data_IF_902433395209
#
_entry.id   IF_902433395209
#
_cell.length_a   1.000
_cell.length_b   1.000
_cell.length_c   1.000
_cell.angle_alpha   90.00
_cell.angle_beta   90.00
_cell.angle_gamma   90.00
#
_symmetry.space_group_name_H-M   'P 1'
#
loop_
_entity.id
_entity.type
_entity.pdbx_description
1 polymer ?
#
# COMPACT_ATOMS: atom_id res chain seq x y z
N UNK A 1 15.19 -5.30 1.25
CA UNK A 1 15.00 -4.18 0.08
C UNK A 1 16.47 -3.47 0.79
N UNK A 2 16.63 -3.01 1.59
CA UNK A 2 17.44 -1.78 2.28
C UNK A 2 18.83 -2.81 2.14
N UNK A 3 19.07 -4.09 2.38
CA UNK A 3 20.29 -4.84 1.94
C UNK A 3 20.86 -4.62 0.64
N UNK A 4 19.75 -4.69 -0.19
CA UNK A 4 19.84 -5.08 -1.41
C UNK A 4 20.21 -3.39 -2.43
N UNK A 5 19.72 -2.54 -1.81
CA UNK A 5 20.01 -0.88 -1.39
C UNK A 5 21.10 -0.55 -1.06
N UNK A 6 21.60 -1.04 -0.45
CA UNK A 6 23.29 -1.14 0.61
C UNK A 6 24.37 -1.95 -0.50
N UNK A 7 23.58 -3.37 -0.84
CA UNK A 7 24.59 -3.60 -1.64
C UNK A 7 25.31 -2.89 -3.25
N UNK A 8 24.06 -2.39 -3.69
CA UNK A 8 23.94 -1.40 -5.06
C UNK A 8 25.35 -0.16 -4.52
N UNK A 9 24.59 0.23 -3.79
CA UNK A 9 25.53 1.55 -3.23
C UNK A 9 26.90 1.57 -2.95
N UNK A 10 27.39 0.40 -2.45
CA UNK A 10 28.87 -0.57 -2.60
C UNK A 10 29.13 -0.94 -3.43
N UNK A 11 28.76 -1.28 -4.19
CA UNK A 11 29.50 -1.35 -6.16
C UNK A 11 29.23 -0.11 -6.56
N UNK A 12 28.70 1.09 -5.98
CA UNK A 12 28.43 2.34 -7.26
C UNK A 12 29.95 2.89 -6.42
N UNK A 13 30.17 3.06 -5.01
CA UNK A 13 31.54 3.47 -4.31
C UNK A 13 32.80 2.97 -4.75
N UNK A 14 32.24 1.33 -5.13
CA UNK A 14 33.85 0.72 -5.91
C UNK A 14 33.70 1.21 -7.10
N UNK A 15 32.79 1.47 -7.90
CA UNK A 15 33.07 1.94 -9.40
C UNK A 15 33.46 3.23 -9.71
N UNK A 16 33.31 4.36 -8.32
CA UNK A 16 33.90 5.44 -8.91
C UNK A 16 35.02 5.84 -7.69
N UNK A 17 35.07 5.34 -6.45
CA UNK A 17 36.30 5.55 -5.50
C UNK A 17 37.41 4.29 -5.30
N UNK A 18 37.40 3.07 -5.36
CA UNK A 18 37.83 2.10 -5.76
C UNK A 18 39.65 2.65 -5.44
N UNK A 19 40.40 1.66 -4.91
CA UNK A 19 41.43 1.63 -5.00
C UNK A 19 41.99 1.05 -6.05
N UNK A 20 43.02 0.69 -7.21
CA UNK A 20 43.19 0.07 -8.00
C UNK A 20 43.66 -1.14 -7.25
N UNK A 21 44.59 -1.17 -6.49
CA UNK A 21 45.59 -2.26 -5.51
C UNK A 21 44.40 -3.05 -5.03
N UNK A 22 43.35 -3.08 -4.65
CA UNK A 22 42.27 -3.84 -3.72
C UNK A 22 41.20 -5.04 -4.95
N UNK A 23 41.02 -5.90 -4.28
CA UNK A 23 40.11 -6.36 -5.21
C UNK A 23 38.56 -6.16 -5.06
N UNK A 24 37.47 -6.25 -5.74
CA UNK A 24 36.08 -5.80 -5.32
C UNK A 24 35.93 -5.60 -4.34
N UNK A 25 35.58 -6.98 -3.85
CA UNK A 25 35.16 -7.58 -2.14
C UNK A 25 36.03 -6.42 -1.19
N UNK A 26 37.56 -6.26 -1.52
CA UNK A 26 38.21 -5.48 -0.14
C UNK A 26 37.86 -4.36 -0.36
N UNK A 27 37.66 -4.10 -1.45
CA UNK A 27 36.86 -2.44 -1.79
C UNK A 27 35.44 -2.21 -1.36
N UNK A 28 34.74 -2.95 -1.18
CA UNK A 28 33.54 -3.06 -0.82
C UNK A 28 33.56 -3.31 1.00
N UNK A 29 34.17 -4.42 1.63
CA UNK A 29 34.74 -4.04 2.57
C UNK A 29 35.18 -2.87 3.36
N UNK A 30 36.28 -2.56 2.62
CA UNK A 30 36.76 -1.01 2.85
C UNK A 30 36.16 0.23 3.21
N UNK A 31 34.85 0.14 2.10
CA UNK A 31 33.66 1.01 2.37
C UNK A 31 32.32 0.61 3.42
N UNK A 32 32.23 -0.56 3.65
CA UNK A 32 31.53 -1.03 4.90
C UNK A 32 32.06 -0.71 5.86
N UNK A 33 33.66 -0.69 5.81
CA UNK A 33 34.40 -0.76 7.35
C UNK A 33 34.42 0.84 7.72
N UNK A 34 34.29 1.98 6.92
CA UNK A 34 34.20 3.21 6.94
C UNK A 34 35.88 3.55 6.51
N UNK A 35 36.85 2.71 6.26
CA UNK A 35 37.96 3.04 5.97
C UNK A 35 38.37 4.12 4.68
N UNK A 36 37.25 4.05 4.49
CA UNK A 36 36.54 5.22 3.01
C UNK A 36 35.33 5.30 3.27
N UNK A 37 35.16 6.75 2.87
CA UNK A 37 33.72 7.19 2.85
C UNK A 37 32.98 6.72 2.13
N UNK A 38 31.89 5.95 2.03
CA UNK A 38 31.02 5.71 1.33
C UNK A 38 29.83 6.35 0.92
N UNK A 39 29.83 7.49 0.25
CA UNK A 39 29.28 8.76 -0.33
C UNK A 39 27.68 7.96 -0.84
N UNK A 40 27.98 7.29 -1.60
CA UNK A 40 27.03 6.83 -2.14
C UNK A 40 26.14 5.81 -1.22
N UNK A 41 26.42 4.96 -1.26
CA UNK A 41 25.98 4.23 -0.41
C UNK A 41 25.13 4.73 0.83
N UNK A 42 25.76 5.35 1.26
CA UNK A 42 24.94 6.44 2.70
C UNK A 42 23.50 7.14 1.61
N UNK A 43 23.78 7.86 0.82
CA UNK A 43 22.62 8.67 0.42
C UNK A 43 21.74 7.88 -0.26
N UNK A 44 22.03 6.56 -1.33
CA UNK A 44 21.03 5.54 -1.40
C UNK A 44 20.05 5.25 -0.70
N UNK A 45 21.20 4.86 0.85
CA UNK A 45 20.37 4.02 1.89
C UNK A 45 19.38 5.21 2.60
N UNK A 46 19.83 6.77 2.67
CA UNK A 46 19.00 7.54 3.27
C UNK A 46 17.74 7.85 2.11
N UNK A 47 17.92 7.93 1.05
CA UNK A 47 16.92 8.06 0.27
C UNK A 47 15.84 7.23 0.26
N UNK A 48 16.26 5.81 0.69
CA UNK A 48 15.62 4.43 0.58
C UNK A 48 14.71 4.67 1.96
N UNK A 49 15.54 4.93 2.95
CA UNK A 49 14.94 4.88 3.99
C UNK A 49 13.52 5.64 4.21
N UNK A 50 13.79 7.24 3.35
CA UNK A 50 12.75 7.94 2.82
C UNK A 50 11.67 7.68 2.51
N UNK A 51 12.07 6.86 1.13
CA UNK A 51 10.94 6.68 0.29
C UNK A 51 10.28 5.37 1.16
N UNK A 52 11.09 4.37 2.00
CA UNK A 52 9.83 3.54 2.85
C UNK A 52 9.61 4.17 3.50
N UNK A 53 9.18 5.13 4.71
CA UNK A 53 8.54 5.94 5.42
C UNK A 53 7.32 6.74 4.42
N UNK A 54 7.86 7.25 3.12
CA UNK A 54 6.76 7.57 2.22
C UNK A 54 5.61 6.65 2.24
N UNK A 55 6.26 5.56 1.67
CA UNK A 55 5.06 4.02 1.18
C UNK A 55 4.72 3.27 1.99
N UNK A 56 5.27 3.42 3.41
CA UNK A 56 4.73 3.07 4.60
C UNK A 56 3.54 4.23 5.17
N UNK A 57 3.75 5.53 5.11
CA UNK A 57 2.65 6.23 5.73
C UNK A 57 1.24 6.48 4.24
N UNK A 58 2.15 6.90 3.45
CA UNK A 58 0.81 7.18 2.05
C UNK A 58 1.21 6.26 1.18
N UNK A 59 1.21 4.89 1.55
CA UNK A 59 1.01 4.01 0.13
C UNK A 59 -0.34 3.50 -0.37
N UNK A 60 -1.03 3.22 0.84
CA UNK A 60 -2.61 3.03 0.43
C UNK A 60 -3.25 4.69 -0.25
N UNK A 61 -2.81 5.87 0.20
CA UNK A 61 -3.08 7.04 -0.58
C UNK A 61 -2.93 6.72 -2.34
N UNK A 62 -1.51 6.73 -2.46
CA UNK A 62 -0.92 6.72 -3.51
C UNK A 62 -1.73 5.15 -4.28
N UNK A 63 -1.63 4.54 -4.14
CA UNK A 63 -2.50 3.16 -4.75
C UNK A 63 -4.10 3.87 -5.01
N UNK A 64 -5.05 4.28 -4.37
CA UNK A 64 -6.30 4.48 -3.96
C UNK A 64 -6.26 5.76 -5.58
N UNK A 65 -5.01 6.64 -5.13
CA UNK A 65 -4.93 7.88 -6.73
C UNK A 65 -4.73 7.39 -7.60
N UNK A 66 -3.67 6.47 -8.30
CA UNK A 66 -3.71 5.91 -9.42
C UNK A 66 -4.97 5.03 -10.02
N UNK A 67 -5.79 4.41 -9.18
CA UNK A 67 -7.06 3.59 -9.60
C UNK A 67 -8.35 4.81 -9.66
N UNK A 68 -8.32 6.16 -9.47
CA UNK A 68 -9.21 6.88 -10.10
C UNK A 68 -10.26 6.10 -8.42
N UNK A 69 -10.04 5.70 -7.57
CA UNK A 69 -10.73 5.55 -6.15
C UNK A 69 -11.77 6.34 -5.79
N UNK A 70 -12.74 6.34 -5.76
CA UNK A 70 -13.67 7.25 -5.36
C UNK A 70 -14.07 6.34 -3.43
N UNK A 71 -14.10 7.95 -3.39
CA UNK A 71 -14.67 7.57 -2.00
C UNK A 71 -15.88 8.08 -1.50
N UNK A 72 -16.89 7.20 -1.26
CA UNK A 72 -18.13 6.98 -0.50
C UNK A 72 -18.31 7.55 0.52
N UNK A 73 -19.15 9.18 -0.20
CA UNK A 73 -19.49 9.70 0.95
C UNK A 73 -20.90 9.88 1.54
N UNK A 74 -21.24 9.38 2.73
CA UNK A 74 -22.92 9.14 2.96
C UNK A 74 -23.60 10.66 3.11
N UNK A 75 -22.98 11.66 3.03
CA UNK A 75 -23.37 13.10 3.18
C UNK A 75 -23.80 13.77 1.66
N UNK A 76 -23.08 12.93 0.68
CA UNK A 76 -22.97 13.30 -1.09
C UNK A 76 -24.49 12.54 -1.54
N UNK A 77 -24.93 13.36 -2.71
CA UNK A 77 -26.22 12.57 -3.49
C UNK A 77 -25.46 11.13 -3.93
N UNK A 78 -25.55 10.49 -3.52
CA UNK A 78 -25.52 8.42 -3.52
C UNK A 78 -26.50 7.91 -4.60
N UNK A 79 -26.29 7.48 -5.59
CA UNK A 79 -27.28 6.44 -6.41
C UNK A 79 -27.65 5.37 -6.12
N UNK A 80 -28.34 4.15 -5.97
CA UNK A 80 -29.19 3.30 -5.95
C UNK A 80 -27.94 2.07 -5.45
N UNK A 81 -26.77 2.00 -6.28
CA UNK A 81 -26.24 0.91 -5.84
C UNK A 81 -24.84 1.31 -4.86
N UNK A 82 -24.20 2.50 -4.83
CA UNK A 82 -23.49 2.82 -4.08
C UNK A 82 -24.46 2.72 -2.48
N UNK A 83 -25.50 3.52 -2.22
CA UNK A 83 -26.31 3.31 -1.08
C UNK A 83 -26.51 2.28 -0.67
N UNK A 84 -26.89 1.30 -1.59
CA UNK A 84 -26.90 -0.38 -1.57
C UNK A 84 -25.23 -0.66 -0.59
N UNK A 85 -24.39 -0.65 -1.19
CA UNK A 85 -23.10 -0.86 -0.97
C UNK A 85 -22.73 -0.22 0.74
N UNK A 86 -22.87 0.99 0.73
CA UNK A 86 -22.52 1.41 2.18
C UNK A 86 -23.82 1.10 3.27
N UNK A 87 -24.83 0.59 2.56
CA UNK A 87 -25.58 -0.43 3.84
C UNK A 87 -25.67 -1.41 4.01
N UNK A 88 -24.75 -2.50 3.18
CA UNK A 88 -24.34 -3.61 3.32
C UNK A 88 -22.74 -3.49 3.99
N UNK A 89 -22.09 -2.55 4.14
CA UNK A 89 -21.00 -2.57 4.75
C UNK A 89 -21.07 -2.30 6.47
N UNK A 90 -22.15 -0.68 6.95
CA UNK A 90 -22.98 -0.53 7.92
C UNK A 90 -23.83 -2.23 8.49
N UNK A 91 -24.42 -3.04 7.88
CA UNK A 91 -24.80 -3.85 7.90
C UNK A 91 -23.76 -4.88 8.87
N UNK A 92 -22.77 -5.35 7.52
CA UNK A 92 -21.43 -5.85 8.44
C UNK A 92 -20.63 -5.48 9.20
N UNK A 93 -20.32 -3.69 9.62
CA UNK A 93 -20.01 -3.16 10.62
C UNK A 93 -20.22 -3.67 12.06
N UNK A 94 -21.69 -3.64 12.18
CA UNK A 94 -22.34 -4.04 12.93
C UNK A 94 -22.79 -5.39 13.65
N UNK A 95 -22.52 -6.30 12.71
CA UNK A 95 -22.45 -7.76 13.00
C UNK A 95 -21.42 -8.41 13.38
N UNK A 96 -20.24 -7.71 12.53
CA UNK A 96 -18.87 -7.60 13.19
C UNK A 96 -18.46 -7.23 14.87
N UNK A 97 -19.38 -6.67 15.22
CA UNK A 97 -18.71 -5.20 16.17
C UNK A 97 -17.73 -4.67 16.30
N UNK A 98 -17.36 -3.97 14.79
CA UNK A 98 -16.38 -3.30 14.68
C UNK A 98 -16.09 -1.66 15.33
N UNK A 99 -17.16 -1.53 15.97
CA UNK A 99 -17.48 -0.37 16.51
C UNK A 99 -16.98 1.17 15.67
N UNK A 100 -16.75 1.04 14.27
CA UNK A 100 -16.36 1.65 13.15
C UNK A 100 -16.58 1.46 11.52
N UNK A 101 -17.10 2.23 10.87
CA UNK A 101 -17.58 1.99 9.60
C UNK A 101 -16.48 2.22 8.85
N UNK A 102 -15.62 0.97 8.10
CA UNK A 102 -14.44 1.46 7.18
C UNK A 102 -14.88 2.22 6.64
N UNK A 103 -14.19 3.15 6.05
CA UNK A 103 -14.13 3.90 4.57
C UNK A 103 -14.21 3.27 3.16
N UNK A 104 -15.11 3.87 2.33
CA UNK A 104 -15.70 2.85 1.40
C UNK A 104 -15.15 3.65 0.32
N UNK A 105 -14.31 2.80 -0.97
CA UNK A 105 -13.98 3.34 -2.22
C UNK A 105 -14.26 2.29 -3.07
N UNK A 106 -15.09 3.18 -4.35
CA UNK A 106 -15.32 2.57 -6.01
C UNK A 106 -13.95 2.95 -6.38
N UNK A 107 -13.36 2.04 -7.16
CA UNK A 107 -12.66 1.49 -7.94
C UNK A 107 -13.36 1.78 -9.72
N UNK A 108 -12.81 2.76 -10.31
CA UNK A 108 -13.79 2.50 -12.21
C UNK A 108 -12.21 2.05 -12.74
N UNK A 109 -12.58 0.52 -12.56
CA UNK A 109 -12.41 -1.15 -13.38
C UNK A 109 -13.11 -1.43 -13.45
N UNK A 110 -13.38 -1.96 -14.94
CA UNK A 110 -14.41 -3.64 -15.33
C UNK A 110 -13.27 -4.66 -14.90
N UNK A 111 -12.45 -5.14 -14.29
CA UNK A 111 -12.18 -6.01 -13.04
C UNK A 111 -12.87 -6.57 -12.10
N UNK A 112 -13.09 -7.59 -11.82
CA UNK A 112 -14.05 -7.68 -10.38
C UNK A 112 -12.94 -8.33 -9.53
N UNK A 113 -13.47 -7.01 -8.63
CA UNK A 113 -12.26 -7.27 -7.64
C UNK A 113 -13.05 -6.71 -6.62
N UNK A 114 -13.03 -6.97 -4.71
CA UNK A 114 -12.91 -6.34 -3.77
C UNK A 114 -11.53 -6.68 -2.44
N UNK A 115 -11.61 -5.91 -2.15
CA UNK A 115 -10.54 -6.08 -0.78
C UNK A 115 -10.67 -4.95 0.02
N UNK A 116 -9.65 -5.53 1.07
CA UNK A 116 -9.90 -4.84 2.59
C UNK A 116 -8.42 -4.76 3.11
N UNK A 117 -8.39 -3.53 3.20
CA UNK A 117 -7.05 -2.95 4.36
C UNK A 117 -7.06 -1.75 5.07
N UNK A 118 -6.19 -1.78 6.06
CA UNK A 118 -6.08 -0.76 6.88
C UNK A 118 -5.43 -1.16 8.27
N UNK A 119 -5.04 -0.40 8.42
CA UNK A 119 -4.02 -0.95 9.84
C UNK A 119 -4.36 -0.21 11.45
N UNK A 120 -6.06 0.20 11.07
CA UNK A 120 -6.34 1.05 12.42
C UNK A 120 -7.60 1.66 12.64
N UNK A 121 -8.74 1.90 13.13
CA UNK A 121 -10.10 2.23 13.10
C UNK A 121 -10.03 3.25 11.55
N UNK A 122 -8.89 4.36 11.66
CA UNK A 122 -8.64 5.77 10.94
C UNK A 122 -8.47 5.28 9.90
N UNK A 123 -8.07 4.41 9.80
CA UNK A 123 -7.26 4.52 8.02
C UNK A 123 -7.75 2.67 7.58
N UNK A 124 -8.90 2.17 8.32
CA UNK A 124 -9.69 0.98 8.20
C UNK A 124 -10.34 1.25 6.37
N UNK A 125 -10.52 0.61 5.50
CA UNK A 125 -11.09 1.01 4.37
C UNK A 125 -11.79 -0.33 3.84
N UNK A 126 -12.26 -0.65 2.54
CA UNK A 126 -12.54 -1.22 1.79
C UNK A 126 -12.84 -0.86 0.65
N UNK A 127 -12.23 -1.25 -0.69
CA UNK A 127 -12.25 -0.85 -2.21
C UNK A 127 -13.42 -2.37 -2.75
N UNK A 128 -14.25 -1.47 -3.68
CA UNK A 128 -14.73 -2.63 -4.38
C UNK A 128 -14.75 -2.09 -5.89
N UNK A 129 -14.62 -2.70 -6.87
CA UNK A 129 -14.36 -2.45 -8.54
C UNK A 129 -15.52 -2.29 -9.00
N UNK A 130 -16.09 -1.50 -9.76
CA UNK A 130 -17.68 -1.55 -10.95
C UNK A 130 -17.71 -2.10 -11.62
N UNK A 131 -16.37 -3.30 -11.87
CA UNK A 131 -16.34 -4.47 -12.82
C UNK A 131 -17.45 -5.24 -11.63
N UNK A 132 -17.12 -5.49 -10.13
CA UNK A 132 -17.26 -6.38 -9.31
C UNK A 132 -19.58 -6.06 -8.91
N UNK A 133 -19.49 -4.69 -8.57
CA UNK A 133 -20.48 -4.18 -8.62
C UNK A 133 -22.03 -4.72 -10.06
N UNK A 134 -21.12 -4.88 -11.15
CA UNK A 134 -22.14 -4.73 -12.27
C UNK A 134 -22.35 -7.18 -12.34
N UNK A 135 -21.38 -7.44 -11.86
CA UNK A 135 -21.32 -8.54 -12.03
C UNK A 135 -21.99 -9.70 -11.21
N UNK A 136 -22.24 -9.15 -9.79
CA UNK A 136 -22.90 -9.33 -8.76
C UNK A 136 -23.81 -8.91 -8.20
N UNK A 137 -24.73 -9.75 -7.42
CA UNK A 137 -26.29 -9.26 -6.90
C UNK A 137 -26.14 -8.95 -5.45
N UNK A 138 -26.96 -8.10 -5.04
CA UNK A 138 -26.48 -8.09 -3.54
C UNK A 138 -26.47 -8.99 -2.46
N UNK A 139 -26.58 -9.97 -2.53
CA UNK A 139 -26.20 -11.26 -1.71
C UNK A 139 -24.76 -11.57 -1.60
N UNK A 140 -24.36 -11.87 -3.02
CA UNK A 140 -23.20 -12.12 -3.38
C UNK A 140 -22.44 -11.24 -2.92
N UNK A 141 -22.25 -9.43 -3.34
CA UNK A 141 -21.28 -8.58 -3.17
C UNK A 141 -21.50 -8.51 -1.45
N UNK A 142 -22.59 -8.97 -0.41
CA UNK A 142 -22.49 -8.67 1.02
C UNK A 142 -21.55 -10.43 1.41
N UNK A 143 -21.53 -11.57 0.67
CA UNK A 143 -20.74 -12.46 1.33
C UNK A 143 -18.60 -11.94 1.00
N UNK A 144 -19.14 -11.63 -0.38
CA UNK A 144 -17.51 -10.92 -0.40
C UNK A 144 -16.97 -9.96 0.28
N UNK A 145 -17.90 -9.00 0.83
CA UNK A 145 -17.51 -8.20 1.77
C UNK A 145 -17.65 -8.06 3.25
N UNK A 146 -18.37 -9.77 3.26
CA UNK A 146 -18.03 -10.51 4.67
C UNK A 146 -16.69 -10.99 4.92
N UNK A 147 -16.17 -11.88 3.51
CA UNK A 147 -15.12 -12.48 3.73
C UNK A 147 -14.12 -11.36 3.95
N UNK A 148 -14.02 -10.19 3.15
CA UNK A 148 -12.78 -9.14 2.65
C UNK A 148 -12.92 -8.30 4.31
N UNK A 149 -14.12 -8.04 5.02
CA UNK A 149 -14.32 -7.59 6.00
C UNK A 149 -13.36 -8.25 7.53
N UNK A 150 -13.37 -9.68 7.29
CA UNK A 150 -12.54 -10.36 8.15
C UNK A 150 -11.53 -10.36 8.40
N UNK A 151 -10.72 -9.62 6.82
CA UNK A 151 -9.08 -9.15 6.93
C UNK A 151 -8.92 -8.03 8.18
N UNK A 152 -10.16 -7.47 7.93
CA UNK A 152 -9.82 -6.44 8.86
C UNK A 152 -9.84 -6.15 10.61
N UNK A 153 -10.24 -7.21 10.95
CA UNK A 153 -10.75 -7.82 12.58
C UNK A 153 -9.21 -8.04 12.63
#
# INVERSE_FOLDING_TARGET
>A
YLLLMLMIGLLVDSAIGANPHLSLIDNMLAFLTFQSLPIASLIIVAISIVLLIIVHFKGHKIMLTGMKARLINPEEPLNAQERQLLNIVEELSLSATLGYIPKLYILDTPEANAFAAGWSEKNAFIGVTRGLLNQLNRQEIQAVLAHETGHII
#
